data_IF_267373141944
#
_entry.id   IF_267373141944
#
_cell.length_a   1.000
_cell.length_b   1.000
_cell.length_c   1.000
_cell.angle_alpha   90.00
_cell.angle_beta   90.00
_cell.angle_gamma   90.00
#
_symmetry.space_group_name_H-M   'P 1'
#
loop_
_entity.id
_entity.type
_entity.pdbx_description
1 polymer ?
#
# COMPACT_ATOMS: atom_id res chain seq x y z
N UNK A 1 -19.88 4.87 10.56
CA UNK A 1 -20.12 5.14 8.92
C UNK A 1 -19.53 5.56 8.04
N UNK A 2 -17.73 5.63 8.19
CA UNK A 2 -16.76 6.19 7.19
C UNK A 2 -15.93 4.63 6.82
N UNK A 3 -15.77 4.17 8.63
CA UNK A 3 -15.52 2.51 8.13
C UNK A 3 -16.10 1.78 7.66
N UNK A 4 -17.03 1.67 7.45
CA UNK A 4 -18.04 1.24 6.86
C UNK A 4 -17.96 1.06 5.10
N UNK A 5 -17.76 2.38 4.78
CA UNK A 5 -17.74 2.68 3.75
C UNK A 5 -16.46 2.76 2.79
N UNK A 6 -15.47 2.64 3.97
CA UNK A 6 -14.17 2.08 3.69
C UNK A 6 -14.07 0.32 3.04
N UNK A 7 -14.66 -0.05 3.92
CA UNK A 7 -14.72 -1.61 3.66
C UNK A 7 -15.53 -2.13 3.04
N UNK A 8 -16.30 -1.30 2.43
CA UNK A 8 -17.18 -1.77 1.17
C UNK A 8 -16.98 -0.67 -0.20
N UNK A 9 -15.74 0.34 0.01
CA UNK A 9 -16.07 0.58 -1.31
C UNK A 9 -14.07 1.36 -1.18
N UNK A 10 -13.19 0.59 -0.94
CA UNK A 10 -11.94 1.07 -0.46
C UNK A 10 -11.28 2.13 -2.28
N UNK A 11 -11.44 1.92 -3.03
CA UNK A 11 -11.26 2.78 -4.18
C UNK A 11 -11.59 3.99 -4.06
N UNK A 12 -13.27 4.09 -3.54
CA UNK A 12 -13.17 5.51 -2.65
C UNK A 12 -11.95 6.12 -2.00
N UNK A 13 -11.47 5.65 -1.40
CA UNK A 13 -10.28 6.23 -0.80
C UNK A 13 -8.99 6.07 -1.44
N UNK A 14 -8.88 5.31 -2.21
CA UNK A 14 -8.05 5.42 -3.33
C UNK A 14 -6.78 4.02 -3.23
N UNK A 15 -7.54 3.18 -2.81
CA UNK A 15 -7.01 1.98 -2.95
C UNK A 15 -7.31 1.06 -3.41
N UNK A 16 -6.44 0.22 -4.06
CA UNK A 16 -6.43 -0.74 -5.14
C UNK A 16 -6.48 -0.01 -6.59
N UNK A 17 -5.90 0.99 -6.74
CA UNK A 17 -6.51 1.87 -8.56
C UNK A 17 -5.06 3.35 -7.60
N UNK A 18 -4.82 3.12 -8.99
CA UNK A 18 -4.09 4.77 -9.67
C UNK A 18 -4.31 6.05 -9.43
N UNK A 19 -5.70 6.07 -9.53
CA UNK A 19 -6.68 7.41 -10.02
C UNK A 19 -6.80 7.59 -8.92
N UNK A 20 -6.21 8.24 -7.82
CA UNK A 20 -6.76 8.82 -6.64
C UNK A 20 -6.38 10.23 -6.46
N UNK A 21 -6.94 11.16 -6.89
CA UNK A 21 -6.44 12.76 -5.95
C UNK A 21 -7.22 13.21 -5.09
N UNK A 22 -6.40 13.15 -3.85
CA UNK A 22 -7.11 13.74 -3.12
C UNK A 22 -7.22 15.47 -2.95
N UNK A 23 -7.79 15.92 -3.21
CA UNK A 23 -7.43 18.19 -2.92
C UNK A 23 -8.41 18.12 -1.46
N UNK A 24 -9.25 17.33 -1.02
CA UNK A 24 -9.33 18.18 0.75
C UNK A 24 -8.83 16.29 1.32
N UNK A 25 -8.25 16.75 2.27
CA UNK A 25 -8.22 15.88 3.09
C UNK A 25 -7.48 16.70 4.51
N UNK A 26 -8.30 16.96 5.58
CA UNK A 26 -7.96 17.49 6.78
C UNK A 26 -8.60 16.10 7.99
N UNK A 27 -7.52 15.81 8.59
CA UNK A 27 -7.26 15.01 9.66
C UNK A 27 -8.35 13.62 9.54
N UNK A 28 -7.76 12.79 8.21
CA UNK A 28 -8.00 11.69 7.92
C UNK A 28 -7.31 10.44 7.84
N UNK A 29 -6.25 10.89 9.35
CA UNK A 29 -5.25 9.28 9.27
C UNK A 29 -5.61 8.45 10.49
N UNK A 30 -6.45 8.64 11.50
CA UNK A 30 -7.02 7.26 12.14
C UNK A 30 -8.08 6.56 10.89
N UNK A 31 -8.55 7.58 10.41
CA UNK A 31 -9.81 6.66 9.29
C UNK A 31 -8.93 5.54 8.34
N UNK A 32 -8.12 6.53 7.68
CA UNK A 32 -7.19 5.17 7.46
C UNK A 32 -6.56 4.64 7.67
N UNK A 33 -6.00 4.65 9.10
CA UNK A 33 -5.18 3.70 9.84
C UNK A 33 -6.39 2.56 10.24
N UNK A 34 -7.62 2.85 10.40
CA UNK A 34 -8.55 1.98 10.94
C UNK A 34 -8.95 1.33 9.95
N UNK A 35 -9.32 1.93 8.98
CA UNK A 35 -9.46 1.13 7.76
C UNK A 35 -8.50 0.21 7.13
N UNK A 36 -7.49 0.36 7.09
CA UNK A 36 -6.04 -0.34 6.40
C UNK A 36 -6.20 -1.60 7.37
N UNK A 37 -6.36 -1.18 8.73
CA UNK A 37 -6.39 -2.09 9.96
C UNK A 37 -7.33 -3.12 9.99
N UNK A 38 -8.16 -3.14 9.70
CA UNK A 38 -9.86 -4.14 9.12
C UNK A 38 -9.57 -4.46 7.68
N UNK A 39 -8.83 -4.43 6.65
CA UNK A 39 -9.03 -4.67 5.27
C UNK A 39 -7.29 -5.88 5.41
N UNK A 40 -6.29 -5.60 6.10
CA UNK A 40 -5.44 -6.72 6.48
C UNK A 40 -5.59 -7.37 7.14
N UNK A 41 -7.09 -8.24 7.81
CA UNK A 41 -7.36 -9.01 8.25
C UNK A 41 -7.72 -10.07 7.59
N UNK A 42 -7.96 -9.81 5.95
CA UNK A 42 -7.17 -11.06 5.28
C UNK A 42 -9.28 -10.46 4.07
N UNK A 43 -9.32 -9.84 4.36
CA UNK A 43 -10.41 -9.32 3.58
C UNK A 43 -9.59 -9.65 1.80
N UNK A 44 -10.31 -10.35 1.05
CA UNK A 44 -10.59 -10.12 -0.83
C UNK A 44 -11.35 -9.56 -0.89
N UNK A 45 -11.15 -8.26 -1.78
CA UNK A 45 -11.83 -7.45 -2.46
C UNK A 45 -12.23 -7.88 -3.98
N UNK A 46 -12.63 -8.53 -4.61
CA UNK A 46 -13.08 -8.05 -5.45
C UNK A 46 -12.84 -6.93 -6.78
N UNK A 47 -12.08 -7.49 -7.44
CA UNK A 47 -11.42 -6.56 -8.86
C UNK A 47 -11.98 -6.83 -10.30
N UNK A 48 -11.65 -6.36 -11.62
CA UNK A 48 -12.33 -6.36 -12.73
C UNK A 48 -11.98 -7.50 -13.42
N UNK A 49 -12.74 -8.48 -14.04
CA UNK A 49 -12.42 -9.75 -14.77
C UNK A 49 -11.78 -10.72 -14.15
N UNK A 50 -12.66 -11.04 -12.92
CA UNK A 50 -11.82 -12.13 -12.43
C UNK A 50 -11.16 -12.22 -10.87
N UNK A 51 -10.03 -11.11 -10.98
CA UNK A 51 -9.13 -11.05 -10.25
C UNK A 51 -9.37 -10.59 -8.64
N UNK A 52 -8.90 -10.77 -7.84
CA UNK A 52 -8.74 -9.87 -6.54
C UNK A 52 -7.62 -9.17 -5.96
N UNK A 53 -8.02 -7.88 -5.04
CA UNK A 53 -7.16 -7.55 -4.24
C UNK A 53 -6.99 -7.88 -3.03
N UNK A 54 -5.93 -7.55 -2.23
CA UNK A 54 -5.86 -7.33 -0.51
C UNK A 54 -5.00 -7.02 -0.27
N UNK A 55 -5.27 -6.02 1.23
CA UNK A 55 -3.91 -5.84 1.60
C UNK A 55 -3.53 -6.75 2.86
N UNK A 56 -2.00 -7.61 2.27
CA UNK A 56 -1.18 -8.49 2.72
C UNK A 56 -0.74 -8.33 4.16
N UNK A 57 -0.04 -6.26 4.03
CA UNK A 57 0.78 -5.79 5.14
C UNK A 57 0.66 -4.66 5.54
N UNK A 58 0.59 -3.87 6.65
CA UNK A 58 0.45 -2.40 6.92
C UNK A 58 1.50 -2.41 8.04
N UNK A 59 1.85 -1.22 8.11
CA UNK A 59 3.00 -0.74 8.87
C UNK A 59 2.71 0.86 9.56
N UNK A 60 2.89 1.22 10.56
CA UNK A 60 2.23 2.43 11.31
C UNK A 60 3.27 3.47 11.52
N UNK A 61 3.58 4.57 11.72
CA UNK A 61 4.72 5.10 11.62
C UNK A 61 3.74 6.10 12.84
N UNK A 62 3.83 6.32 14.31
CA UNK A 62 2.46 6.93 14.94
C UNK A 62 3.27 8.27 14.97
N UNK A 63 4.64 8.45 15.45
CA UNK A 63 5.30 9.79 15.58
C UNK A 63 5.00 10.79 14.56
N UNK A 64 5.45 10.27 13.05
CA UNK A 64 5.47 10.79 12.11
C UNK A 64 4.19 11.50 11.77
N UNK A 65 3.15 10.32 11.87
CA UNK A 65 1.59 10.10 11.76
C UNK A 65 1.50 9.80 9.77
N UNK A 66 2.22 8.72 9.54
CA UNK A 66 2.35 8.24 8.17
C UNK A 66 2.14 6.63 8.53
N UNK A 67 1.35 6.35 7.53
CA UNK A 67 1.22 4.81 7.15
C UNK A 67 1.72 4.11 5.93
N UNK A 68 2.04 2.86 6.13
CA UNK A 68 2.62 1.87 4.81
C UNK A 68 1.78 0.99 5.19
N UNK A 69 1.54 0.57 3.43
CA UNK A 69 1.03 -0.98 3.11
C UNK A 69 1.24 -2.07 2.38
N UNK A 70 0.93 -2.99 2.19
CA UNK A 70 1.44 -3.79 0.79
C UNK A 70 -0.51 -4.10 0.00
N UNK A 71 -0.36 -3.62 -1.29
CA UNK A 71 -1.29 -4.31 -1.88
C UNK A 71 -1.40 -5.45 -2.67
N UNK A 72 -1.63 -6.54 -2.71
CA UNK A 72 -1.54 -7.45 -3.56
C UNK A 72 -2.59 -7.85 -4.70
N UNK A 73 -2.45 -7.61 -5.75
CA UNK A 73 -3.50 -8.20 -7.16
C UNK A 73 -3.20 -9.63 -7.17
N UNK A 74 -4.45 -10.86 -7.23
CA UNK A 74 -4.02 -12.41 -8.07
C UNK A 74 -5.29 -12.14 -8.98
N UNK A 75 -4.97 -12.44 -10.05
CA UNK A 75 -5.77 -13.19 -10.90
C UNK A 75 -5.74 -15.21 -11.31
N UNK A 76 -6.47 -15.83 -10.65
CA UNK A 76 -6.27 -16.90 -11.57
C UNK A 76 -7.16 -17.83 -12.12
N UNK A 77 -8.22 -16.86 -13.30
CA UNK A 77 -8.91 -16.97 -14.32
C UNK A 77 -7.97 -17.09 -15.53
N UNK A 78 -6.84 -17.23 -15.51
CA UNK A 78 -6.03 -17.35 -16.64
C UNK A 78 -4.96 -18.81 -16.76
N UNK A 79 -4.39 -19.38 -17.49
CA UNK A 79 -3.55 -20.87 -17.32
C UNK A 79 -2.68 -20.09 -16.47
N UNK A 80 -2.34 -19.40 -16.40
CA UNK A 80 -1.00 -18.35 -15.82
C UNK A 80 -1.48 -17.72 -14.65
N UNK A 81 -1.39 -17.41 -12.93
CA UNK A 81 -1.78 -17.11 -12.15
C UNK A 81 -0.49 -15.74 -12.61
N UNK A 82 -1.33 -14.49 -12.12
CA UNK A 82 -0.98 -13.44 -11.97
C UNK A 82 -1.11 -12.84 -10.99
N UNK A 83 0.19 -12.75 -10.33
CA UNK A 83 0.47 -12.02 -9.04
C UNK A 83 1.07 -10.43 -9.64
N UNK A 84 0.40 -9.17 -8.75
CA UNK A 84 0.96 -8.10 -8.74
C UNK A 84 1.38 -7.26 -7.29
N UNK A 85 1.99 -6.82 -7.03
CA UNK A 85 2.70 -6.20 -5.26
C UNK A 85 2.95 -4.63 -5.51
N UNK A 86 1.47 -3.93 -4.54
CA UNK A 86 2.12 -2.49 -4.33
C UNK A 86 2.45 -1.98 -3.69
N UNK A 87 3.71 -1.02 -3.41
CA UNK A 87 4.14 -0.76 -1.57
C UNK A 87 3.17 1.01 -1.85
N UNK A 88 2.45 0.72 -0.87
CA UNK A 88 1.72 2.15 -0.65
C UNK A 88 2.20 3.03 0.40
N UNK A 89 2.14 4.07 0.80
CA UNK A 89 2.31 4.87 1.74
C UNK A 89 1.22 5.87 1.89
N UNK A 90 0.90 6.54 3.13
CA UNK A 90 0.18 7.46 3.21
C UNK A 90 1.27 8.96 4.38
N UNK A 91 1.67 9.83 3.30
CA UNK A 91 2.27 11.02 4.12
C UNK A 91 1.40 11.49 5.03
N UNK A 92 2.17 12.35 5.68
CA UNK A 92 1.71 13.18 7.17
C UNK A 92 0.43 14.53 6.32
N UNK A 93 0.84 14.57 4.90
CA UNK A 93 0.33 15.98 4.66
C UNK A 93 -0.96 15.25 3.90
N UNK A 94 -1.22 13.98 3.71
CA UNK A 94 -2.33 13.09 3.30
C UNK A 94 -2.30 12.75 1.91
N UNK A 95 -0.98 13.40 1.34
CA UNK A 95 -0.60 12.44 0.01
C UNK A 95 -0.55 10.93 -0.18
N UNK A 96 -1.35 10.34 -0.97
CA UNK A 96 -0.91 8.77 -0.87
C UNK A 96 -0.11 8.37 -2.06
N UNK A 97 1.11 7.74 -1.98
CA UNK A 97 1.72 7.03 -3.07
C UNK A 97 1.62 5.55 -3.28
N UNK A 98 2.13 5.49 -4.08
CA UNK A 98 1.71 3.84 -4.76
C UNK A 98 2.73 3.71 -5.69
N UNK A 99 3.55 2.52 -5.45
CA UNK A 99 4.73 2.20 -6.45
C UNK A 99 4.79 0.16 -6.52
N UNK A 100 4.07 -0.09 -7.67
CA UNK A 100 4.55 -1.56 -8.27
C UNK A 100 5.83 -1.54 -7.77
N UNK A 101 6.07 -3.24 -7.12
CA UNK A 101 7.15 -3.90 -6.77
C UNK A 101 7.46 -5.18 -7.81
N UNK A 102 8.31 -5.73 -7.54
CA UNK A 102 8.55 -6.97 -8.56
C UNK A 102 8.81 -7.93 -7.19
N UNK A 103 8.02 -9.38 -7.05
CA UNK A 103 8.79 -10.25 -6.01
C UNK A 103 9.53 -11.52 -6.86
N UNK A 104 10.42 -11.76 -6.03
CA UNK A 104 11.02 -13.24 -6.36
C UNK A 104 9.89 -14.34 -6.20
N UNK A 105 8.88 -14.35 -5.28
CA UNK A 105 8.14 -15.51 -5.35
C UNK A 105 6.32 -14.88 -4.31
N UNK A 106 5.78 -14.94 -5.49
CA UNK A 106 4.60 -14.24 -4.65
C UNK A 106 3.64 -15.34 -3.94
N UNK A 107 4.00 -15.95 -3.36
CA UNK A 107 3.80 -17.41 -2.05
C UNK A 107 4.47 -17.11 -1.20
N UNK A 108 5.17 -16.01 -1.23
CA UNK A 108 5.44 -15.57 0.59
C UNK A 108 5.57 -14.35 1.13
N UNK A 109 5.56 -13.27 0.06
CA UNK A 109 4.33 -12.05 0.63
C UNK A 109 5.54 -11.03 0.46
N UNK A 110 5.00 -10.05 0.64
CA UNK A 110 5.88 -8.61 1.62
C UNK A 110 5.48 -8.08 2.10
N UNK A 111 6.64 -7.98 2.82
CA UNK A 111 6.77 -7.16 4.75
C UNK A 111 7.06 -5.66 4.37
N UNK A 112 6.38 -5.14 5.28
CA UNK A 112 7.31 -3.78 5.29
C UNK A 112 8.17 -3.58 7.02
N UNK A 113 9.35 -3.16 6.87
CA UNK A 113 9.54 -3.53 8.12
C UNK A 113 10.19 -2.07 8.72
N UNK A 114 10.08 -0.80 8.06
CA UNK A 114 9.74 -0.10 8.79
C UNK A 114 9.69 1.60 7.63
N UNK A 115 9.40 2.87 8.39
CA UNK A 115 8.60 3.70 7.87
C UNK A 115 8.91 4.95 8.27
N UNK A 116 9.67 5.78 7.52
CA UNK A 116 10.11 6.91 8.15
C UNK A 116 9.78 8.34 6.78
N UNK A 117 9.37 9.72 7.41
CA UNK A 117 8.93 10.53 6.45
C UNK A 117 9.87 11.65 7.00
N UNK A 118 10.73 12.23 5.90
CA UNK A 118 11.93 13.38 6.52
C UNK A 118 12.01 14.34 5.19
N UNK A 119 11.68 15.29 5.20
CA UNK A 119 11.95 16.78 4.33
C UNK A 119 11.29 16.09 2.74
N UNK A 120 9.11 15.78 2.98
CA UNK A 120 8.69 15.04 1.66
C UNK A 120 9.57 13.78 0.97
N UNK A 121 10.36 13.12 1.76
CA UNK A 121 10.25 12.09 1.01
C UNK A 121 10.01 10.95 1.99
N UNK A 122 9.28 9.56 1.70
CA UNK A 122 8.82 8.54 2.37
C UNK A 122 9.99 7.71 1.79
N UNK A 123 10.60 7.21 2.96
CA UNK A 123 11.50 6.05 2.74
C UNK A 123 10.83 4.43 3.65
N UNK A 124 10.66 3.71 2.65
CA UNK A 124 10.00 2.31 3.27
C UNK A 124 11.13 1.42 3.13
N UNK A 125 11.18 0.52 4.09
CA UNK A 125 11.78 -0.69 4.05
C UNK A 125 11.45 -1.87 3.80
N UNK A 126 11.75 -2.71 3.16
CA UNK A 126 10.58 -4.11 2.66
C UNK A 126 11.84 -5.57 2.68
N UNK A 127 10.91 -6.38 3.12
CA UNK A 127 11.68 -7.59 2.17
C UNK A 127 10.64 -8.70 1.59
N UNK A 128 11.45 -9.44 0.88
CA UNK A 128 10.95 -10.68 0.23
C UNK A 128 11.40 -11.52 0.35
N UNK A 129 10.66 -12.17 1.01
CA UNK A 129 11.48 -13.57 1.87
C UNK A 129 13.02 -13.68 2.62
N UNK A 130 13.55 -13.85 1.62
CA UNK A 130 15.53 -12.87 1.71
C UNK A 130 15.62 -12.10 1.22
N UNK A 131 15.02 -11.25 0.68
CA UNK A 131 15.83 -9.45 -0.03
C UNK A 131 15.47 -8.86 1.42
N UNK A 132 16.22 -8.04 1.36
CA UNK A 132 15.69 -6.94 1.88
C UNK A 132 15.58 -5.18 1.09
N UNK A 133 14.91 -4.79 0.48
CA UNK A 133 14.77 -3.41 -0.38
C UNK A 133 14.62 -2.38 0.16
N UNK A 134 15.15 -1.39 -0.19
CA UNK A 134 15.02 0.36 0.52
C UNK A 134 14.58 1.40 -0.93
N UNK A 135 13.07 1.43 -1.02
CA UNK A 135 12.47 2.80 -1.79
C UNK A 135 12.32 3.80 -0.89
N UNK A 136 12.44 4.89 -1.81
CA UNK A 136 12.76 6.27 -1.50
C UNK A 136 11.45 7.16 -2.44
N UNK A 137 10.51 7.30 -2.18
CA UNK A 137 9.26 8.25 -2.77
C UNK A 137 9.52 9.78 -2.30
N UNK A 138 9.22 10.56 -3.25
CA UNK A 138 8.83 12.20 -3.39
C UNK A 138 7.52 11.55 -2.70
N UNK A 139 6.73 13.09 -2.67
CA UNK A 139 5.24 13.42 -2.39
C UNK A 139 4.68 13.44 -3.78
N UNK A 140 5.38 13.48 -5.23
CA UNK A 140 4.73 13.15 -6.04
C UNK A 140 4.48 11.83 -7.01
N UNK A 141 5.12 10.80 -6.01
CA UNK A 141 5.58 9.70 -5.76
C UNK A 141 6.40 9.00 -6.75
N UNK A 142 7.51 9.65 -7.38
CA UNK A 142 8.68 9.78 -7.67
C UNK A 142 9.59 8.95 -7.17
N UNK A 143 10.38 7.92 -7.86
CA UNK A 143 11.20 7.24 -7.14
C UNK A 143 12.72 8.11 -7.61
N UNK A 144 13.46 8.34 -5.50
CA UNK A 144 14.36 9.27 -5.71
C UNK A 144 15.71 7.89 -5.45
N UNK A 145 15.50 6.98 -4.92
CA UNK A 145 16.33 5.96 -4.72
C UNK A 145 15.89 4.37 -5.13
N UNK A 146 16.34 3.53 -5.37
CA UNK A 146 16.16 2.56 -5.16
C UNK A 146 17.67 1.41 -5.13
N UNK A 147 17.40 0.94 -3.92
CA UNK A 147 18.73 0.10 -3.27
C UNK A 147 18.37 -1.00 -3.00
N UNK A 148 19.22 -2.00 -3.63
CA UNK A 148 18.91 -3.22 -2.97
C UNK A 148 20.31 -3.25 -1.90
N UNK A 149 20.05 -4.21 -0.47
CA UNK A 149 21.16 -4.26 -0.02
C UNK A 149 21.66 -5.66 0.21
#
# INVERSE_FOLDING_TARGET
MIESEFINNPQKFGLFTSDFSSEECVDWFDHYRSGIEVLNKGLWIAGENGGGWKITEAFINHEEKCLAWVERFMDDSSRIEKHEYYLCALTPSFRRLRKEIESYNPYFGISVESLQYENGVVTLQYHDKHDKRQMELDENNSSINIVTK
#
